data_IF_752963234118
#
_entry.id   IF_752963234118
#
_cell.length_a   1.000
_cell.length_b   1.000
_cell.length_c   1.000
_cell.angle_alpha   90.00
_cell.angle_beta   90.00
_cell.angle_gamma   90.00
#
_symmetry.space_group_name_H-M   'P 1'
#
loop_
_entity.id
_entity.type
_entity.pdbx_description
1 polymer ?
#
# COMPACT_ATOMS: atom_id res chain seq x y z
N UNK A 1 76.01 13.18 -7.35
CA UNK A 1 76.25 11.99 -8.00
C UNK A 1 76.07 11.38 -8.60
N UNK A 2 76.51 10.57 -10.36
CA UNK A 2 76.13 9.13 -11.12
C UNK A 2 76.12 8.38 -10.52
N UNK A 3 75.91 6.99 -10.57
CA UNK A 3 76.44 5.60 -11.57
C UNK A 3 74.87 4.77 -11.43
N UNK A 4 73.90 4.50 -13.01
CA UNK A 4 74.41 3.37 -13.54
C UNK A 4 74.49 2.16 -13.08
N UNK A 5 73.79 1.34 -13.26
CA UNK A 5 73.59 0.39 -14.47
C UNK A 5 71.92 0.28 -14.92
N UNK A 6 71.50 0.09 -16.24
CA UNK A 6 70.17 -0.42 -16.46
C UNK A 6 70.81 -2.11 -17.17
N UNK A 7 69.40 -2.82 -17.59
CA UNK A 7 68.94 -3.38 -18.87
C UNK A 7 67.44 -3.65 -18.56
N UNK A 8 66.37 -3.27 -19.17
CA UNK A 8 66.04 -3.72 -20.65
C UNK A 8 65.32 -5.15 -21.09
N UNK A 9 63.95 -5.03 -20.93
CA UNK A 9 63.03 -5.08 -22.27
C UNK A 9 62.80 -5.85 -22.66
N UNK A 10 61.28 -7.12 -22.68
CA UNK A 10 60.65 -7.12 -23.50
C UNK A 10 59.16 -7.54 -24.03
N UNK A 11 58.97 -7.00 -25.16
CA UNK A 11 57.11 -6.66 -25.31
C UNK A 11 56.54 -7.45 -25.86
N UNK A 12 55.74 -8.53 -25.72
CA UNK A 12 54.80 -9.34 -26.10
C UNK A 12 53.41 -8.87 -26.43
N UNK A 13 52.35 -8.30 -27.16
CA UNK A 13 51.17 -8.30 -27.04
C UNK A 13 50.30 -8.95 -27.98
N UNK A 14 49.24 -9.19 -27.79
CA UNK A 14 47.83 -9.67 -28.55
C UNK A 14 47.87 -11.32 -29.44
N UNK A 15 46.79 -12.36 -28.45
CA UNK A 15 45.38 -12.07 -29.16
C UNK A 15 45.00 -13.69 -29.03
N UNK A 16 43.73 -13.71 -28.31
CA UNK A 16 42.72 -14.20 -28.63
C UNK A 16 42.84 -15.78 -28.60
N UNK A 17 41.68 -17.14 -28.03
CA UNK A 17 41.15 -17.40 -28.26
C UNK A 17 40.68 -18.39 -27.19
N UNK A 18 39.84 -18.89 -27.42
CA UNK A 18 39.36 -20.34 -26.76
C UNK A 18 39.72 -20.21 -24.75
N UNK A 19 38.65 -20.28 -24.14
CA UNK A 19 37.73 -20.86 -23.37
C UNK A 19 36.53 -20.49 -22.61
N UNK A 20 35.60 -20.34 -23.46
CA UNK A 20 34.11 -20.74 -22.98
C UNK A 20 34.04 -22.09 -22.69
N UNK A 21 32.55 -21.92 -22.04
CA UNK A 21 32.07 -23.45 -20.93
C UNK A 21 32.70 -23.91 -19.75
N UNK A 22 32.38 -23.61 -19.17
CA UNK A 22 32.86 -24.56 -17.54
C UNK A 22 32.52 -23.43 -16.19
N UNK A 23 31.25 -22.89 -16.18
CA UNK A 23 31.23 -22.14 -15.03
C UNK A 23 29.48 -21.93 -14.56
N UNK A 24 28.50 -22.80 -15.44
CA UNK A 24 27.37 -23.38 -14.79
C UNK A 24 27.76 -24.98 -14.37
N UNK A 25 27.55 -25.19 -13.51
CA UNK A 25 27.61 -26.16 -12.46
C UNK A 25 29.26 -26.47 -11.40
N UNK A 26 29.17 -25.42 -10.62
CA UNK A 26 29.60 -25.69 -9.50
C UNK A 26 28.75 -24.96 -8.05
N UNK A 27 27.24 -24.71 -8.01
CA UNK A 27 26.71 -24.23 -6.40
C UNK A 27 25.60 -25.49 -6.23
N UNK A 28 26.50 -26.50 -6.04
CA UNK A 28 26.00 -27.89 -5.20
C UNK A 28 25.79 -27.44 -3.83
N UNK A 29 24.38 -27.88 -3.91
CA UNK A 29 23.74 -28.10 -2.46
C UNK A 29 24.46 -27.57 -1.02
N UNK A 30 23.71 -26.68 -1.06
CA UNK A 30 23.11 -26.53 0.58
C UNK A 30 21.78 -25.34 0.34
N UNK A 31 20.98 -25.40 -0.60
CA UNK A 31 19.87 -24.82 -0.53
C UNK A 31 19.35 -24.05 0.78
N UNK A 32 19.29 -23.17 1.71
CA UNK A 32 18.78 -22.97 3.05
C UNK A 32 17.24 -23.00 2.36
N UNK A 33 16.48 -23.70 3.36
CA UNK A 33 15.24 -24.06 3.27
C UNK A 33 14.39 -22.71 3.35
N UNK A 34 15.12 -20.95 3.08
CA UNK A 34 14.45 -19.81 3.64
C UNK A 34 14.61 -19.38 2.10
N UNK A 35 15.89 -19.25 1.40
CA UNK A 35 16.35 -17.98 0.53
C UNK A 35 15.29 -17.87 -0.13
N UNK A 36 14.81 -16.32 -0.70
CA UNK A 36 13.91 -16.20 -2.27
C UNK A 36 14.65 -16.03 -3.18
N UNK A 37 14.30 -15.72 -4.16
CA UNK A 37 14.87 -15.97 -5.46
C UNK A 37 14.65 -14.77 -6.24
N UNK A 38 15.97 -14.26 -6.48
CA UNK A 38 16.28 -12.63 -7.14
C UNK A 38 16.47 -13.34 -8.53
N UNK A 39 15.97 -12.28 -9.22
CA UNK A 39 16.20 -12.28 -10.90
C UNK A 39 16.44 -10.81 -11.37
N UNK A 40 17.91 -10.97 -11.75
CA UNK A 40 18.16 -9.87 -12.27
C UNK A 40 18.16 -9.50 -13.28
N UNK A 41 17.72 -8.40 -13.71
CA UNK A 41 17.87 -7.39 -15.80
C UNK A 41 18.86 -8.36 -16.17
N UNK A 42 18.81 -8.76 -16.85
CA UNK A 42 19.81 -9.16 -18.17
C UNK A 42 20.03 -8.48 -18.95
N UNK A 43 21.39 -8.26 -19.38
CA UNK A 43 22.61 -7.26 -20.40
C UNK A 43 22.41 -7.47 -21.89
N UNK A 44 21.72 -8.42 -21.88
CA UNK A 44 21.64 -9.30 -23.57
C UNK A 44 20.66 -8.17 -23.92
N UNK A 45 21.17 -7.38 -24.90
CA UNK A 45 20.53 -6.74 -26.23
C UNK A 45 20.76 -7.30 -27.28
N UNK A 46 19.62 -9.06 -27.81
CA UNK A 46 19.94 -9.37 -29.15
C UNK A 46 18.45 -9.60 -29.18
N UNK A 47 17.36 -9.25 -30.49
CA UNK A 47 16.92 -9.75 -30.64
C UNK A 47 15.35 -9.73 -30.08
N UNK A 48 14.74 -8.83 -30.28
CA UNK A 48 12.98 -8.65 -30.43
C UNK A 48 12.61 -7.23 -31.32
N UNK A 49 11.90 -7.51 -31.86
CA UNK A 49 11.72 -6.01 -33.04
C UNK A 49 10.94 -5.39 -32.40
N UNK A 50 11.05 -3.86 -33.12
CA UNK A 50 10.68 -2.62 -32.32
C UNK A 50 9.24 -2.76 -32.03
N UNK A 51 9.31 -2.36 -30.83
CA UNK A 51 8.00 -1.52 -30.04
C UNK A 51 9.16 -0.78 -29.24
N UNK A 52 8.68 1.13 -29.43
CA UNK A 52 8.60 2.39 -28.57
C UNK A 52 9.17 2.62 -27.57
N UNK A 53 10.55 3.15 -27.50
CA UNK A 53 10.78 3.54 -26.38
C UNK A 53 10.73 3.45 -24.74
N UNK A 54 10.83 1.96 -24.58
CA UNK A 54 10.25 1.15 -23.43
C UNK A 54 12.28 1.13 -22.71
N UNK A 55 12.41 2.08 -21.34
CA UNK A 55 13.66 2.02 -20.75
C UNK A 55 12.95 0.22 -20.02
N UNK A 56 14.06 -0.69 -20.48
CA UNK A 56 13.68 -1.93 -19.70
C UNK A 56 14.01 -1.08 -17.86
N UNK A 57 13.10 -1.22 -17.32
CA UNK A 57 13.18 -0.97 -16.17
C UNK A 57 14.18 -1.82 -14.94
N UNK A 58 15.09 -2.13 -14.83
CA UNK A 58 16.25 -2.61 -14.16
C UNK A 58 15.80 -3.24 -12.59
N UNK A 59 14.70 -3.11 -12.21
CA UNK A 59 14.42 -3.59 -11.22
C UNK A 59 14.28 -5.36 -11.05
N UNK A 60 15.29 -5.62 -9.73
CA UNK A 60 14.88 -7.06 -9.09
C UNK A 60 14.06 -7.73 -8.90
N UNK A 61 13.47 -8.63 -9.41
CA UNK A 61 12.04 -9.39 -9.42
C UNK A 61 12.77 -10.33 -8.37
N UNK A 62 11.61 -9.88 -7.11
CA UNK A 62 12.04 -11.29 -5.55
C UNK A 62 10.75 -12.11 -5.85
N UNK A 63 10.65 -13.10 -5.56
CA UNK A 63 9.93 -14.28 -5.31
C UNK A 63 9.46 -14.50 -4.48
N UNK A 64 8.54 -14.68 -4.08
CA UNK A 64 7.91 -15.35 -2.59
C UNK A 64 9.03 -16.60 -2.20
N UNK A 65 8.85 -16.61 -0.68
CA UNK A 65 9.59 -17.93 -0.13
C UNK A 65 8.95 -18.88 -0.83
N UNK A 66 9.33 -19.90 -0.59
CA UNK A 66 9.18 -21.84 -1.09
C UNK A 66 8.24 -22.07 -2.78
N UNK A 67 8.90 -20.26 -3.33
CA UNK A 67 8.92 -20.63 -4.66
C UNK A 67 9.43 -21.84 -5.20
N UNK A 68 8.63 -22.94 -6.28
CA UNK A 68 9.72 -23.84 -6.50
C UNK A 68 10.28 -23.35 -7.97
N UNK A 69 11.68 -23.87 -8.45
CA UNK A 69 12.49 -23.79 -9.49
C UNK A 69 11.83 -23.72 -10.53
N UNK A 70 10.21 -24.61 -10.74
CA UNK A 70 9.74 -24.89 -11.99
C UNK A 70 9.07 -23.83 -12.15
N UNK A 71 8.52 -23.30 -11.27
CA UNK A 71 7.10 -21.59 -11.15
C UNK A 71 8.47 -20.25 -11.26
N UNK A 72 9.59 -20.88 -11.04
CA UNK A 72 10.66 -19.45 -11.04
C UNK A 72 10.40 -18.34 -12.32
N UNK A 73 10.64 -19.05 -13.54
CA UNK A 73 10.46 -18.31 -14.66
C UNK A 73 9.23 -17.53 -15.01
N UNK A 74 8.26 -18.52 -14.63
CA UNK A 74 7.10 -18.36 -14.93
C UNK A 74 6.55 -16.90 -14.59
N UNK A 75 6.59 -17.23 -13.04
CA UNK A 75 5.83 -16.16 -12.19
C UNK A 75 7.28 -14.60 -12.21
N UNK A 76 8.51 -14.85 -12.57
CA UNK A 76 9.60 -13.74 -12.60
C UNK A 76 9.02 -13.19 -14.10
N UNK A 77 8.54 -13.30 -14.97
CA UNK A 77 8.23 -13.03 -16.09
C UNK A 77 6.60 -12.08 -16.15
N UNK A 78 5.99 -13.10 -14.94
CA UNK A 78 4.35 -12.22 -14.98
C UNK A 78 4.61 -11.26 -14.16
N UNK A 79 5.12 -11.11 -13.14
CA UNK A 79 5.66 -10.52 -12.19
C UNK A 79 6.35 -9.37 -12.98
N UNK A 80 7.24 -9.29 -13.65
CA UNK A 80 8.23 -8.32 -14.52
C UNK A 80 7.11 -7.49 -15.65
N UNK A 81 6.23 -8.47 -16.06
CA UNK A 81 4.90 -7.87 -17.11
C UNK A 81 3.93 -6.64 -16.20
N UNK A 82 3.28 -7.15 -14.97
CA UNK A 82 2.75 -6.32 -13.57
C UNK A 82 3.65 -5.00 -13.44
N UNK A 83 4.76 -5.07 -13.26
CA UNK A 83 5.66 -4.15 -12.64
C UNK A 83 5.65 -3.05 -13.52
N UNK A 84 6.45 -3.56 -15.06
CA UNK A 84 6.17 -2.42 -16.00
C UNK A 84 4.98 -2.08 -16.29
N UNK A 85 4.01 -2.31 -16.05
CA UNK A 85 2.58 -2.03 -16.51
C UNK A 85 2.29 -1.29 -15.43
N UNK A 86 2.18 -1.20 -14.12
CA UNK A 86 2.78 -0.50 -12.75
C UNK A 86 3.47 0.83 -13.07
N UNK A 87 4.63 1.13 -13.86
CA UNK A 87 5.50 1.54 -13.82
C UNK A 87 5.40 2.70 -14.99
N UNK A 88 4.21 3.12 -15.88
CA UNK A 88 3.71 3.16 -16.77
C UNK A 88 3.77 4.68 -16.90
N UNK A 89 3.28 4.87 -15.59
CA UNK A 89 3.48 6.43 -15.58
C UNK A 89 4.37 7.44 -14.29
N UNK A 90 5.73 6.44 -14.66
CA UNK A 90 6.64 6.91 -13.79
C UNK A 90 6.92 6.58 -12.46
N UNK A 91 8.09 6.48 -11.77
CA UNK A 91 8.51 5.54 -10.12
C UNK A 91 8.49 7.37 -9.21
N UNK A 92 7.91 6.64 -7.91
CA UNK A 92 7.77 8.28 -7.13
C UNK A 92 9.20 8.56 -6.70
N UNK A 93 10.13 7.40 -6.64
CA UNK A 93 11.29 7.70 -6.20
C UNK A 93 12.27 6.36 -7.16
N UNK A 94 13.10 6.81 -6.97
CA UNK A 94 13.98 5.17 -7.78
C UNK A 94 15.47 4.36 -6.88
N UNK A 95 14.89 4.79 -4.98
CA UNK A 95 15.91 4.54 -4.32
C UNK A 95 15.30 2.81 -4.22
N UNK A 96 16.14 2.00 -3.89
CA UNK A 96 15.83 0.88 -4.05
C UNK A 96 14.70 0.00 -4.04
N UNK A 97 14.29 0.24 -5.44
CA UNK A 97 12.93 -0.17 -5.98
C UNK A 97 13.28 -1.77 -6.20
N UNK A 98 12.13 -2.57 -6.40
CA UNK A 98 12.27 -3.95 -6.55
C UNK A 98 10.70 -4.40 -7.10
N UNK A 99 10.51 -5.25 -7.50
CA UNK A 99 9.98 -5.86 -8.59
C UNK A 99 8.97 -7.05 -7.61
N UNK A 100 7.68 -7.08 -7.16
CA UNK A 100 7.20 -8.16 -6.32
C UNK A 100 5.89 -8.29 -7.15
N UNK A 101 5.44 -10.01 -6.72
CA UNK A 101 3.60 -10.21 -7.55
C UNK A 101 2.91 -8.99 -7.32
N UNK A 102 2.40 -8.57 -8.48
CA UNK A 102 1.96 -7.72 -8.82
C UNK A 102 1.97 -6.07 -7.70
N UNK A 103 3.01 -5.68 -7.73
CA UNK A 103 3.67 -4.57 -7.28
C UNK A 103 4.74 -4.27 -7.54
N UNK A 104 5.49 -3.30 -7.28
CA UNK A 104 6.24 -2.21 -7.15
C UNK A 104 6.72 -1.63 -5.59
N UNK A 105 7.83 -1.46 -5.04
CA UNK A 105 8.28 -1.42 -3.77
C UNK A 105 9.77 -0.37 -3.69
N UNK A 106 9.39 0.75 -3.33
CA UNK A 106 10.78 1.27 -2.74
C UNK A 106 10.96 1.17 -1.28
N UNK A 107 12.19 0.35 -0.96
CA UNK A 107 12.26 0.07 0.66
C UNK A 107 13.19 1.20 0.66
N UNK A 108 13.03 1.42 2.20
CA UNK A 108 13.73 2.23 3.09
C UNK A 108 14.44 1.53 4.19
N UNK A 109 15.76 1.98 4.52
CA UNK A 109 16.30 0.95 5.03
C UNK A 109 16.84 1.40 6.65
N UNK A 110 16.58 2.46 6.63
CA UNK A 110 16.94 3.72 7.97
C UNK A 110 15.34 3.31 8.33
N UNK A 111 13.87 3.23 8.14
CA UNK A 111 12.97 3.54 8.53
C UNK A 111 12.27 1.81 8.54
N UNK A 112 12.57 0.96 8.02
CA UNK A 112 12.77 -0.35 8.05
C UNK A 112 11.44 -0.95 7.48
N UNK A 113 10.76 0.09 6.82
CA UNK A 113 9.21 -0.03 6.04
C UNK A 113 9.41 0.58 4.67
N UNK A 114 8.47 0.54 3.26
CA UNK A 114 8.48 0.69 2.68
C UNK A 114 8.38 2.50 2.51
N UNK A 115 9.07 3.48 1.24
CA UNK A 115 9.26 4.59 1.31
C UNK A 115 7.72 4.56 0.47
N UNK A 116 7.44 3.73 -0.48
CA UNK A 116 6.15 4.03 -1.15
C UNK A 116 5.79 2.26 -1.68
N UNK A 117 4.43 1.98 -2.28
CA UNK A 117 4.44 0.54 -2.83
C UNK A 117 3.20 1.55 -4.28
N UNK A 118 3.84 1.01 -5.05
CA UNK A 118 3.34 0.98 -6.25
C UNK A 118 2.26 -0.60 -7.25
N UNK A 119 0.73 -0.20 -7.49
CA UNK A 119 -0.10 -1.39 -8.46
C UNK A 119 -0.82 -1.10 -9.31
N UNK A 120 -0.97 -1.98 -10.10
CA UNK A 120 -2.34 -1.80 -11.19
C UNK A 120 -2.99 -2.42 -10.54
N UNK A 121 -4.53 -1.65 -10.58
CA UNK A 121 -6.16 -2.58 -10.39
C UNK A 121 -6.99 -2.90 -11.18
N UNK A 122 -6.86 -4.15 -11.86
CA UNK A 122 -7.92 -4.39 -12.81
C UNK A 122 -8.80 -5.16 -12.18
N UNK A 123 -9.70 -4.68 -12.24
CA UNK A 123 -11.21 -5.47 -12.11
C UNK A 123 -11.25 -7.17 -12.40
N UNK A 124 -10.91 -6.80 -14.14
CA UNK A 124 -11.64 -7.78 -14.53
C UNK A 124 -10.43 -8.97 -14.62
N UNK A 125 -9.61 -9.08 -14.17
CA UNK A 125 -8.16 -9.52 -14.08
C UNK A 125 -9.39 -10.15 -12.65
N UNK A 126 -9.20 -9.59 -11.89
CA UNK A 126 -10.30 -9.62 -10.39
C UNK A 126 -11.06 -11.31 -10.49
N UNK A 127 -11.73 -10.98 -11.64
CA UNK A 127 -13.02 -11.56 -11.64
C UNK A 127 -13.03 -12.76 -13.32
N UNK A 128 -11.65 -12.53 -13.93
CA UNK A 128 -11.77 -13.62 -15.34
C UNK A 128 -12.42 -14.88 -14.96
N UNK A 129 -11.96 -15.35 -13.52
CA UNK A 129 -12.73 -16.78 -13.39
C UNK A 129 -14.00 -17.14 -13.22
N UNK A 130 -14.79 -16.32 -13.13
CA UNK A 130 -16.25 -16.50 -12.43
C UNK A 130 -17.31 -15.96 -13.78
N UNK A 131 -17.65 -17.72 -14.36
CA UNK A 131 -18.72 -17.47 -15.56
C UNK A 131 -19.96 -17.14 -15.47
N UNK A 132 -20.61 -16.04 -15.67
CA UNK A 132 -21.82 -15.73 -15.58
C UNK A 132 -23.08 -16.42 -15.76
N UNK A 133 -23.20 -17.03 -14.65
CA UNK A 133 -24.55 -17.41 -15.08
C UNK A 133 -25.58 -16.62 -15.65
N UNK A 134 -26.40 -16.78 -16.05
CA UNK A 134 -27.80 -16.59 -17.32
C UNK A 134 -28.34 -14.83 -16.84
N UNK A 135 -28.56 -14.45 -17.57
CA UNK A 135 -29.38 -12.85 -16.99
C UNK A 135 -30.50 -13.48 -16.85
N UNK A 136 -31.16 -12.98 -15.63
CA UNK A 136 -32.44 -13.18 -15.06
C UNK A 136 -32.04 -12.88 -13.94
N UNK A 137 -32.42 -11.21 -13.36
CA UNK A 137 -33.39 -10.42 -12.33
C UNK A 137 -31.82 -9.49 -12.22
N UNK A 138 -31.84 -8.52 -12.97
CA UNK A 138 -30.84 -7.10 -12.99
C UNK A 138 -32.54 -5.92 -12.00
N UNK A 139 -32.98 -6.33 -10.55
CA UNK A 139 -33.98 -5.93 -10.11
C UNK A 139 -33.69 -5.61 -8.61
N UNK A 140 -33.34 -4.25 -8.13
CA UNK A 140 -32.94 -3.43 -6.86
C UNK A 140 -32.38 -4.32 -5.89
N UNK A 141 -30.80 -3.51 -5.83
CA UNK A 141 -29.98 -4.38 -4.42
C UNK A 141 -28.62 -3.33 -4.45
N UNK A 142 -29.16 -1.99 -3.69
CA UNK A 142 -27.74 -1.78 -2.99
C UNK A 142 -26.74 -2.67 -2.38
N UNK A 143 -25.95 -2.56 -3.46
CA UNK A 143 -24.92 -3.50 -2.92
C UNK A 143 -24.23 -2.57 -2.79
N UNK A 144 -23.86 -1.68 -2.42
CA UNK A 144 -22.49 -1.26 -1.13
C UNK A 144 -22.89 -1.73 0.26
N UNK A 145 -21.29 -2.09 0.30
CA UNK A 145 -21.03 -2.56 1.95
C UNK A 145 -21.15 -4.23 2.34
N UNK A 146 -20.74 -5.07 1.66
CA UNK A 146 -19.85 -6.46 2.46
C UNK A 146 -18.61 -6.79 2.07
N UNK A 147 -18.11 -5.91 2.82
CA UNK A 147 -16.79 -6.26 3.19
C UNK A 147 -16.41 -6.39 4.60
N UNK A 148 -16.46 -7.74 4.80
CA UNK A 148 -16.54 -8.90 6.26
C UNK A 148 -17.66 -9.09 6.29
N UNK A 149 -17.50 -10.76 5.83
CA UNK A 149 -17.69 -11.84 6.14
C UNK A 149 -17.74 -13.09 4.79
N UNK A 150 -16.01 -13.69 5.07
CA UNK A 150 -16.12 -15.03 4.63
C UNK A 150 -16.73 -15.54 5.45
N UNK A 151 -17.89 -16.05 4.87
CA UNK A 151 -18.70 -17.18 5.57
C UNK A 151 -18.26 -18.53 5.43
N UNK A 152 -17.78 -19.03 6.84
CA UNK A 152 -17.38 -20.24 6.81
C UNK A 152 -17.55 -21.54 5.47
N UNK A 153 -17.63 -21.54 4.03
CA UNK A 153 -17.75 -21.84 2.85
C UNK A 153 -16.83 -23.05 3.45
N UNK A 154 -17.08 -24.43 3.71
CA UNK A 154 -16.01 -25.25 3.84
C UNK A 154 -16.14 -25.81 2.56
N UNK A 155 -17.23 -25.75 1.52
CA UNK A 155 -16.57 -26.23 0.17
C UNK A 155 -15.40 -26.05 -0.69
N UNK A 156 -14.45 -26.20 0.17
CA UNK A 156 -13.04 -25.83 -0.84
C UNK A 156 -13.01 -26.65 -2.13
N UNK A 157 -13.09 -25.73 -3.29
CA UNK A 157 -12.58 -25.75 -4.54
C UNK A 157 -11.15 -26.39 -4.36
N UNK A 158 -10.62 -27.40 -4.64
CA UNK A 158 -9.29 -27.40 -4.78
C UNK A 158 -8.39 -26.84 -5.63
N UNK A 159 -7.77 -25.56 -5.41
CA UNK A 159 -7.32 -24.60 -6.55
C UNK A 159 -7.67 -22.98 -6.00
N UNK A 160 -8.32 -22.50 -5.13
CA UNK A 160 -8.74 -21.29 -5.19
C UNK A 160 -7.35 -20.29 -4.00
N UNK A 161 -7.40 -19.48 -4.87
CA UNK A 161 -6.84 -18.52 -4.10
C UNK A 161 -6.97 -17.92 -2.52
N UNK A 162 -6.02 -18.20 -1.42
CA UNK A 162 -6.75 -18.32 -0.21
C UNK A 162 -5.71 -16.96 0.52
N UNK A 163 -6.19 -15.97 0.99
CA UNK A 163 -5.02 -15.37 2.45
C UNK A 163 -4.98 -16.44 3.36
N UNK A 164 -5.71 -16.85 3.93
CA UNK A 164 -5.39 -18.36 4.91
C UNK A 164 -3.95 -19.30 4.68
N UNK A 165 -3.12 -19.80 3.08
CA UNK A 165 -2.37 -19.38 3.21
C UNK A 165 -1.32 -18.94 3.15
N UNK A 166 -1.25 -17.54 3.31
CA UNK A 166 -0.02 -16.67 3.50
C UNK A 166 0.39 -16.17 4.51
N UNK A 167 1.59 -16.28 5.03
CA UNK A 167 1.86 -16.32 5.97
C UNK A 167 3.01 -15.16 5.97
N UNK A 168 2.82 -13.82 7.23
CA UNK A 168 4.03 -12.70 7.23
C UNK A 168 5.42 -13.54 7.15
N UNK A 169 6.17 -12.92 6.36
CA UNK A 169 8.23 -13.05 6.18
C UNK A 169 8.94 -12.14 6.35
N UNK A 170 9.96 -12.16 6.69
CA UNK A 170 11.16 -11.56 6.66
C UNK A 170 11.77 -11.49 4.99
N UNK A 171 12.18 -10.13 4.54
CA UNK A 171 12.64 -10.37 2.83
C UNK A 171 14.22 -10.99 3.06
N UNK A 172 13.92 -11.79 2.71
CA UNK A 172 15.60 -12.20 2.63
C UNK A 172 16.65 -12.12 1.42
N UNK A 173 16.51 -10.57 0.78
CA UNK A 173 16.90 -10.27 -0.16
C UNK A 173 17.43 -8.95 0.79
N UNK A 174 17.04 -8.49 1.43
CA UNK A 174 16.94 -7.19 2.63
C UNK A 174 18.40 -7.68 3.09
N UNK A 175 19.90 -6.83 3.20
CA UNK A 175 20.55 -7.54 4.27
C UNK A 175 20.24 -7.15 5.58
N UNK A 176 20.86 -8.24 6.56
CA UNK A 176 20.45 -8.63 7.73
C UNK A 176 20.09 -8.03 8.61
N UNK A 177 20.77 -6.75 8.62
CA UNK A 177 20.76 -5.14 9.84
C UNK A 177 19.46 -4.73 9.56
N UNK A 178 18.90 -4.59 7.96
CA UNK A 178 17.64 -4.26 7.91
C UNK A 178 16.39 -4.87 7.58
N UNK A 179 16.44 -5.96 7.87
CA UNK A 179 15.26 -6.75 7.43
C UNK A 179 14.33 -7.11 8.69
N UNK A 180 13.43 -7.14 8.66
CA UNK A 180 12.31 -6.69 9.76
C UNK A 180 11.15 -8.41 9.74
N UNK A 181 11.75 -8.96 10.78
CA UNK A 181 10.99 -10.39 11.25
C UNK A 181 9.21 -9.74 11.28
N UNK A 182 8.52 -11.17 10.93
CA UNK A 182 7.09 -10.72 12.26
C UNK A 182 6.82 -10.40 13.14
N UNK A 183 7.80 -10.84 13.87
CA UNK A 183 7.86 -9.96 15.32
C UNK A 183 8.33 -8.91 15.56
N UNK A 184 8.61 -8.15 14.76
CA UNK A 184 9.24 -6.29 15.11
C UNK A 184 7.95 -5.53 15.26
N UNK A 185 6.45 -5.99 14.96
CA UNK A 185 5.59 -5.25 15.17
C UNK A 185 5.05 -5.61 16.61
N UNK A 186 5.63 -5.25 18.16
CA UNK A 186 5.27 -5.53 19.09
C UNK A 186 4.69 -4.25 20.18
N UNK A 187 4.21 -3.00 19.38
CA UNK A 187 3.86 -1.90 20.08
C UNK A 187 2.44 -2.48 20.09
N UNK A 188 1.64 -2.03 21.14
CA UNK A 188 0.31 -2.52 21.58
C UNK A 188 -0.87 -1.69 20.50
N UNK A 189 -1.42 -2.54 20.31
CA UNK A 189 -2.75 -2.09 19.21
C UNK A 189 -2.43 -1.63 18.13
N UNK A 190 -0.82 -2.31 17.25
CA UNK A 190 -0.61 -1.92 15.97
C UNK A 190 -0.85 -3.58 15.40
N UNK A 191 -1.04 -3.62 14.19
CA UNK A 191 -1.22 -4.73 13.28
C UNK A 191 0.01 -4.41 12.16
N UNK A 192 0.11 -5.50 11.65
CA UNK A 192 0.56 -5.46 10.26
C UNK A 192 0.11 -5.03 9.09
N UNK A 193 0.04 -3.87 8.94
CA UNK A 193 -0.90 -2.89 7.61
C UNK A 193 -0.20 -3.10 6.27
N UNK A 194 -1.18 -3.64 5.14
CA UNK A 194 -1.12 -3.87 4.42
C UNK A 194 -0.86 -2.04 3.21
N UNK A 195 -0.02 -2.54 2.40
CA UNK A 195 0.06 -0.98 1.47
C UNK A 195 -1.02 -1.14 0.40
N UNK A 196 -0.30 -2.84 -0.29
CA UNK A 196 -1.21 -3.15 -1.35
C UNK A 196 -1.83 -4.56 -0.68
N UNK A 197 -2.86 -4.11 -0.98
CA UNK A 197 -4.20 -5.36 -0.19
C UNK A 197 -4.17 -6.31 -0.94
N UNK A 198 -3.45 -7.60 0.12
CA UNK A 198 -3.91 -8.71 -0.55
C UNK A 198 -5.27 -9.69 -0.90
N UNK A 199 -6.14 -8.77 -0.66
CA UNK A 199 -7.70 -9.15 -1.06
C UNK A 199 -7.33 -8.57 -2.76
N UNK A 200 -6.87 -7.86 -3.34
CA UNK A 200 -6.59 -7.27 -4.59
C UNK A 200 -5.34 -8.11 -5.64
N UNK A 201 -4.69 -9.08 -4.59
CA UNK A 201 -3.56 -9.99 -5.44
C UNK A 201 -4.31 -11.30 -5.71
N UNK A 202 -5.28 -11.63 -6.64
CA UNK A 202 -5.61 -12.86 -6.30
C UNK A 202 -5.55 -13.66 -7.58
N UNK A 203 -4.39 -13.70 -8.21
CA UNK A 203 -4.18 -13.84 -9.85
C UNK A 203 -3.44 -15.71 -9.57
N UNK A 204 -2.72 -15.56 -8.55
CA UNK A 204 -1.87 -16.39 -8.04
C UNK A 204 -1.80 -16.60 -6.62
N UNK A 205 -1.56 -17.82 -6.16
CA UNK A 205 -1.07 -17.84 -4.61
C UNK A 205 0.50 -17.02 -4.29
N UNK A 206 1.00 -17.87 -5.26
CA UNK A 206 2.80 -16.56 -4.70
C UNK A 206 2.33 -15.13 -5.26
N UNK A 207 1.53 -14.23 -5.77
CA UNK A 207 1.03 -12.91 -6.25
C UNK A 207 0.67 -12.67 -4.60
N UNK A 208 -0.30 -13.28 -4.13
CA UNK A 208 -1.42 -13.08 -2.93
C UNK A 208 -0.05 -13.37 -2.00
N UNK A 209 0.92 -14.23 -1.73
CA UNK A 209 1.79 -14.50 -1.12
C UNK A 209 3.09 -13.26 -1.23
N UNK A 210 3.08 -12.83 -2.20
CA UNK A 210 4.20 -11.61 -2.12
C UNK A 210 3.32 -10.55 -1.43
N UNK A 211 2.58 -9.86 -1.27
CA UNK A 211 2.11 -9.13 -0.13
C UNK A 211 2.21 -8.89 1.17
N UNK A 212 2.59 -10.13 1.25
CA UNK A 212 3.02 -10.84 3.01
C UNK A 212 4.70 -9.83 3.38
N UNK A 213 4.90 -9.49 2.49
CA UNK A 213 6.37 -9.49 2.95
C UNK A 213 6.69 -8.16 3.41
N UNK A 214 7.22 -8.11 4.98
CA UNK A 214 7.30 -6.91 5.87
C UNK A 214 8.11 -6.44 5.67
N UNK A 215 9.29 -5.90 4.91
CA UNK A 215 9.93 -4.61 4.42
C UNK A 215 9.50 -4.05 3.16
N UNK A 216 8.67 -5.12 2.41
CA UNK A 216 8.17 -4.46 0.94
C UNK A 216 6.99 -3.70 1.42
N UNK A 217 6.17 -4.15 1.78
CA UNK A 217 4.33 -4.05 1.59
C UNK A 217 3.90 -3.66 3.12
N UNK A 218 4.17 -3.78 4.53
CA UNK A 218 3.89 -3.98 5.70
C UNK A 218 4.24 -2.71 6.41
N UNK A 219 3.55 -1.88 6.92
CA UNK A 219 3.73 -0.41 7.71
C UNK A 219 3.00 -1.15 9.75
N UNK A 220 3.79 -0.62 10.50
CA UNK A 220 3.11 -0.64 11.58
C UNK A 220 1.59 0.32 12.07
N UNK A 221 0.80 -0.34 11.77
CA UNK A 221 -1.06 0.22 11.03
C UNK A 221 -1.79 0.01 12.95
N UNK A 222 -2.33 0.82 13.08
CA UNK A 222 -3.25 1.11 14.07
C UNK A 222 -4.43 -0.18 13.63
N UNK A 223 -4.71 -0.82 15.00
CA UNK A 223 -5.69 -1.57 14.30
C UNK A 223 -7.01 -1.41 13.82
N UNK A 224 -7.44 -0.26 14.57
CA UNK A 224 -8.70 0.26 14.19
C UNK A 224 -8.62 0.94 13.21
N UNK A 225 -7.84 1.77 12.69
CA UNK A 225 -7.75 2.37 11.38
C UNK A 225 -7.34 1.00 10.29
N UNK A 226 -6.63 0.28 10.09
CA UNK A 226 -6.93 -1.15 9.55
C UNK A 226 -7.71 -1.97 9.60
N UNK A 227 -8.64 -1.74 10.50
CA UNK A 227 -10.15 -2.76 10.05
C UNK A 227 -11.11 -1.85 9.82
N UNK A 228 -11.37 -0.42 10.09
CA UNK A 228 -12.29 0.26 9.66
C UNK A 228 -12.31 1.41 8.42
N UNK A 229 -11.37 2.70 8.37
CA UNK A 229 -11.11 3.38 7.54
C UNK A 229 -10.18 3.12 6.43
N UNK A 230 -8.98 2.34 6.79
CA UNK A 230 -8.34 1.57 5.93
C UNK A 230 -9.00 0.61 4.87
N UNK A 231 -9.36 0.18 5.46
CA UNK A 231 -10.34 -1.31 4.65
C UNK A 231 -11.00 -0.41 3.81
N UNK A 232 -12.32 1.02 4.46
CA UNK A 232 -13.03 1.52 3.83
C UNK A 232 -12.47 2.17 2.52
N UNK A 233 -11.47 2.42 2.62
CA UNK A 233 -10.39 3.25 1.43
C UNK A 233 -9.84 2.33 0.29
N UNK A 234 -9.51 0.91 0.57
CA UNK A 234 -9.26 -0.59 -0.21
C UNK A 234 -10.82 -0.95 -0.74
N UNK A 235 -11.21 -0.70 -0.01
CA UNK A 235 -13.04 -1.06 -0.75
C UNK A 235 -13.48 0.51 -1.82
N UNK A 236 -12.87 1.24 -1.66
CA UNK A 236 -12.71 2.69 -2.69
C UNK A 236 -11.91 1.90 -3.64
N UNK A 237 -10.39 1.31 -3.61
CA UNK A 237 -10.21 1.17 -4.63
C UNK A 237 -10.70 -0.30 -5.39
N UNK A 238 -11.29 -1.10 -5.14
CA UNK A 238 -12.05 -1.69 -5.73
C UNK A 238 -13.19 -1.59 -6.38
N UNK A 239 -14.00 -0.29 -5.81
CA UNK A 239 -15.01 0.26 -6.73
C UNK A 239 -14.61 0.88 -8.13
N UNK A 240 -13.27 1.91 -7.32
CA UNK A 240 -12.62 2.64 -8.69
C UNK A 240 -12.44 1.80 -9.60
N UNK A 241 -11.24 0.72 -9.28
CA UNK A 241 -10.85 -0.26 -10.30
C UNK A 241 -12.10 -0.86 -11.53
N UNK A 242 -13.21 -0.94 -10.72
CA UNK A 242 -14.30 -1.39 -11.73
C UNK A 242 -14.67 -0.67 -12.35
N UNK A 243 -15.37 0.29 -11.94
CA UNK A 243 -16.14 1.68 -12.13
C UNK A 243 -15.48 1.86 -13.80
N UNK A 244 -13.92 2.49 -13.71
CA UNK A 244 -12.64 2.79 -14.43
C UNK A 244 -12.47 1.55 -15.60
N UNK A 245 -12.64 0.62 -15.30
CA UNK A 245 -12.32 -0.85 -16.23
C UNK A 245 -13.54 -1.13 -17.17
N UNK A 246 -15.04 -0.79 -16.31
CA UNK A 246 -15.59 -0.91 -17.27
C UNK A 246 -16.76 0.08 -17.84
N UNK A 247 -15.86 1.41 -17.73
CA UNK A 247 -16.49 2.79 -18.03
C UNK A 247 -17.63 2.88 -17.35
N UNK A 248 -17.95 2.64 -16.29
CA UNK A 248 -19.10 3.48 -15.58
C UNK A 248 -18.95 4.71 -15.20
N UNK A 249 -19.44 5.95 -15.81
CA UNK A 249 -19.14 7.25 -15.46
C UNK A 249 -20.93 7.13 -14.93
N UNK A 250 -21.22 7.40 -13.75
CA UNK A 250 -22.49 8.42 -13.36
C UNK A 250 -22.83 9.36 -13.43
N UNK A 251 -22.95 9.66 -15.39
CA UNK A 251 -23.62 11.02 -15.36
C UNK A 251 -25.01 10.98 -14.28
N UNK A 252 -25.23 12.43 -13.88
CA UNK A 252 -25.90 12.71 -13.00
C UNK A 252 -27.56 12.36 -14.12
N UNK A 253 -28.84 11.79 -13.01
CA UNK A 253 -29.88 11.54 -13.98
C UNK A 253 -30.42 13.05 -14.83
N UNK A 254 -29.94 12.97 -16.40
CA UNK A 254 -30.44 13.26 -16.77
C UNK A 254 -31.31 12.83 -18.01
N UNK A 255 -32.65 13.86 -17.34
CA UNK A 255 -33.97 13.30 -18.16
C UNK A 255 -34.32 13.06 -19.50
N UNK A 256 -34.13 11.88 -20.01
CA UNK A 256 -34.09 11.90 -21.85
C UNK A 256 -35.44 11.46 -21.87
N UNK A 257 -36.08 12.83 -22.06
CA UNK A 257 -37.16 12.26 -22.94
C UNK A 257 -37.75 11.55 -24.16
N UNK A 258 -38.34 10.68 -23.78
CA UNK A 258 -38.84 9.81 -24.62
C UNK A 258 -39.02 10.12 -25.88
N UNK A 259 -38.44 9.66 -27.11
CA UNK A 259 -38.87 9.21 -28.76
C UNK A 259 -38.55 7.93 -29.12
N UNK A 260 -39.29 7.28 -29.21
CA UNK A 260 -38.95 5.86 -29.91
C UNK A 260 -38.11 5.87 -30.69
N UNK A 261 -37.38 5.22 -31.22
CA UNK A 261 -36.75 4.89 -32.41
C UNK A 261 -37.16 4.13 -33.87
N UNK A 262 -36.75 4.43 -34.95
CA UNK A 262 -37.23 3.54 -35.72
C UNK A 262 -36.57 2.27 -36.15
N UNK A 263 -37.36 1.35 -36.80
CA UNK A 263 -36.49 0.20 -37.17
C UNK A 263 -35.70 0.30 -38.26
N UNK A 264 -34.15 0.11 -38.08
CA UNK A 264 -33.17 0.03 -38.68
C UNK A 264 -31.75 -0.76 -38.38
N UNK A 265 -31.51 -1.79 -39.27
CA UNK A 265 -30.70 -2.61 -39.10
C UNK A 265 -29.04 -1.64 -39.04
N UNK A 266 -28.36 -1.86 -37.89
CA UNK A 266 -27.00 -1.14 -37.60
C UNK A 266 -26.54 -2.75 -37.69
N UNK A 267 -25.27 -3.36 -38.58
CA UNK A 267 -24.37 -3.70 -37.99
C UNK A 267 -23.43 -3.54 -36.89
N UNK A 268 -23.55 -4.16 -35.81
CA UNK A 268 -22.73 -4.08 -34.77
C UNK A 268 -21.09 -4.20 -35.16
N UNK A 269 -20.78 -3.11 -35.30
CA UNK A 269 -19.00 -3.02 -35.13
C UNK A 269 -18.95 -3.39 -34.13
N UNK A 270 -18.73 -4.45 -33.39
CA UNK A 270 -17.68 -4.61 -32.31
C UNK A 270 -16.76 -3.84 -31.92
N UNK A 271 -17.05 -2.31 -30.90
CA UNK A 271 -16.26 -1.28 -30.61
C UNK A 271 -15.22 -2.02 -29.66
N UNK A 272 -13.41 -2.18 -30.23
CA UNK A 272 -12.76 -2.30 -29.46
C UNK A 272 -12.83 -1.40 -28.24
N UNK A 273 -13.49 -1.77 -27.25
CA UNK A 273 -13.72 -1.15 -25.83
C UNK A 273 -12.12 -1.25 -25.10
N UNK A 274 -11.41 0.27 -25.23
CA UNK A 274 -10.30 0.66 -24.90
C UNK A 274 -10.65 0.85 -22.88
N UNK A 275 -10.10 -0.50 -22.21
CA UNK A 275 -10.37 -0.89 -21.21
C UNK A 275 -9.07 0.09 -20.27
N UNK A 276 -9.98 0.91 -19.39
CA UNK A 276 -9.64 1.58 -18.20
C UNK A 276 -8.61 1.22 -17.34
N UNK A 277 -7.34 1.61 -16.74
CA UNK A 277 -6.65 0.98 -15.52
C UNK A 277 -6.65 1.93 -14.40
N UNK A 278 -6.34 1.41 -13.48
CA UNK A 278 -6.52 2.38 -12.00
C UNK A 278 -4.86 1.71 -11.64
N UNK A 279 -4.44 2.76 -11.40
CA UNK A 279 -3.12 2.74 -10.93
C UNK A 279 -3.13 3.25 -9.52
N UNK A 280 -2.39 2.66 -8.59
CA UNK A 280 -2.33 3.30 -7.23
C UNK A 280 -0.96 3.23 -6.52
N UNK A 281 -0.88 4.42 -5.88
CA UNK A 281 0.68 4.39 -4.94
C UNK A 281 -0.08 4.47 -3.26
N UNK A 282 0.87 3.99 -2.68
CA UNK A 282 0.32 3.54 -0.75
C UNK A 282 1.85 3.76 -0.28
N UNK A 283 1.49 4.30 0.81
CA UNK A 283 2.85 4.45 1.67
C UNK A 283 2.55 5.52 2.92
N UNK A 284 3.51 5.38 3.79
CA UNK A 284 3.52 5.87 4.86
C UNK A 284 3.93 7.29 4.90
N UNK A 285 3.61 8.32 5.34
CA UNK A 285 3.42 9.52 5.92
C UNK A 285 4.39 10.15 7.01
N UNK A 286 5.13 11.06 7.11
CA UNK A 286 5.93 11.02 8.65
C UNK A 286 5.18 13.19 9.01
N UNK A 287 4.10 13.11 9.11
CA UNK A 287 3.70 14.71 8.82
C UNK A 287 4.39 15.44 10.10
N UNK A 288 5.06 16.81 10.37
CA UNK A 288 5.32 17.51 11.17
C UNK A 288 3.94 18.51 11.97
N UNK A 289 4.89 18.22 13.37
CA UNK A 289 3.51 18.83 14.10
C UNK A 289 4.35 20.06 14.69
N UNK A 290 3.68 21.14 15.81
CA UNK A 290 3.60 21.97 15.88
C UNK A 290 4.12 21.88 17.48
N UNK A 291 5.13 21.86 18.34
CA UNK A 291 5.62 21.30 19.15
C UNK A 291 5.64 22.94 20.41
N UNK A 292 5.09 23.00 21.51
CA UNK A 292 5.71 23.90 22.81
C UNK A 292 6.56 23.26 23.12
N UNK A 293 7.67 24.18 23.62
CA UNK A 293 8.76 24.07 24.10
C UNK A 293 8.60 24.24 25.43
N UNK A 294 8.95 23.60 26.17
CA UNK A 294 8.75 23.57 28.13
C UNK A 294 10.10 23.61 28.48
N UNK A 295 10.27 23.86 29.63
CA UNK A 295 11.54 23.75 30.24
C UNK A 295 11.28 23.37 31.98
N UNK A 296 11.79 21.82 31.92
CA UNK A 296 11.70 21.51 33.61
C UNK A 296 12.44 22.46 35.03
N UNK A 297 12.38 22.47 35.81
CA UNK A 297 13.01 23.17 36.40
C UNK A 297 14.20 22.86 37.15
N UNK A 298 14.69 21.92 36.28
CA UNK A 298 16.59 21.40 36.29
C UNK A 298 17.13 22.17 34.73
N UNK A 299 16.00 22.78 33.93
CA UNK A 299 16.73 23.13 32.90
C UNK A 299 16.01 22.19 31.63
N UNK A 300 16.02 20.94 31.93
CA UNK A 300 15.66 20.50 30.35
C UNK A 300 14.94 20.54 29.78
N UNK A 301 15.33 21.12 28.01
CA UNK A 301 14.19 21.26 27.58
C UNK A 301 12.86 20.01 27.13
N UNK A 302 11.63 20.20 27.30
CA UNK A 302 10.56 19.05 26.84
C UNK A 302 9.74 19.87 25.74
N UNK A 303 9.18 18.92 25.09
CA UNK A 303 8.25 19.38 23.92
C UNK A 303 7.27 18.51 24.19
N UNK A 304 5.52 19.07 23.79
CA UNK A 304 4.62 19.07 24.59
C UNK A 304 3.74 19.09 23.09
N UNK A 305 2.97 18.19 22.02
CA UNK A 305 2.59 18.67 20.60
C UNK A 305 1.47 19.26 20.91
N UNK A 306 1.36 20.10 20.25
CA UNK A 306 0.10 21.46 20.50
C UNK A 306 -1.11 20.73 19.52
N UNK A 307 -2.47 20.85 20.35
CA UNK A 307 -3.14 20.66 19.79
C UNK A 307 -3.65 21.10 18.73
N UNK A 308 -4.42 20.22 17.42
CA UNK A 308 -4.53 21.01 15.91
C UNK A 308 -5.37 22.67 15.85
N UNK A 309 -6.08 22.56 17.02
CA UNK A 309 -7.05 23.34 17.06
C UNK A 309 -6.07 24.85 17.82
N UNK A 310 -5.27 24.49 18.75
CA UNK A 310 -4.59 25.42 19.09
C UNK A 310 -3.26 26.09 18.35
N UNK A 311 -2.63 25.16 17.13
CA UNK A 311 -1.89 25.55 16.29
C UNK A 311 -1.55 26.37 15.24
N UNK A 312 -3.37 26.56 14.89
CA UNK A 312 -3.53 28.04 14.39
C UNK A 312 -3.99 29.55 15.43
N UNK A 313 -3.70 29.49 16.70
CA UNK A 313 -4.15 30.31 17.28
C UNK A 313 -2.67 30.12 17.96
N UNK A 314 -1.85 29.89 18.17
CA UNK A 314 -0.42 29.82 19.25
C UNK A 314 0.87 30.71 18.70
N UNK A 315 0.18 31.24 16.84
CA UNK A 315 1.27 32.34 16.36
C UNK A 315 0.80 33.59 17.21
N UNK A 316 -0.12 33.86 17.65
CA UNK A 316 -0.75 35.13 18.10
C UNK A 316 -0.97 35.46 19.62
N UNK A 317 -0.55 34.33 20.32
CA UNK A 317 -0.68 34.50 22.52
C UNK A 317 0.16 33.81 23.45
N UNK A 318 0.73 32.99 22.51
CA UNK A 318 2.16 32.20 23.74
C UNK A 318 2.87 32.86 23.69
N UNK A 319 3.49 32.57 24.53
CA UNK A 319 5.03 33.25 25.08
C UNK A 319 6.00 32.20 25.44
N UNK A 320 5.52 30.97 25.10
CA UNK A 320 6.65 29.79 25.21
C UNK A 320 6.89 29.35 23.85
N UNK A 321 7.79 29.47 22.99
CA UNK A 321 8.63 29.14 21.90
C UNK A 321 8.01 28.15 21.47
N UNK A 322 7.71 27.91 20.29
CA UNK A 322 6.97 26.71 19.30
C UNK A 322 8.34 26.24 18.37
N UNK A 323 8.25 24.70 18.08
CA UNK A 323 8.94 24.38 17.17
C UNK A 323 8.38 23.34 16.51
N UNK A 324 8.90 23.31 15.00
CA UNK A 324 7.51 22.62 14.07
C UNK A 324 8.98 20.94 14.10
N UNK A 325 8.50 20.11 14.45
CA UNK A 325 9.01 18.99 14.82
C UNK A 325 8.32 17.27 13.41
N UNK A 326 9.11 16.90 13.64
CA UNK A 326 8.68 15.82 12.94
C UNK A 326 9.07 14.30 13.95
N UNK A 327 8.08 13.89 15.07
CA UNK A 327 8.04 12.84 15.72
C UNK A 327 7.86 11.43 15.21
N UNK A 328 8.08 10.43 15.81
CA UNK A 328 7.03 9.09 15.94
C UNK A 328 8.17 8.03 16.63
N UNK A 329 7.55 7.29 16.54
CA UNK A 329 7.40 5.91 17.49
C UNK A 329 8.48 5.15 16.79
N UNK A 330 8.93 4.37 17.61
CA UNK A 330 9.60 3.07 16.83
C UNK A 330 9.39 1.81 17.56
N UNK A 331 8.17 1.04 16.85
CA UNK A 331 8.06 -0.33 17.24
C UNK A 331 9.29 -1.68 17.23
N UNK A 332 9.38 -2.90 18.04
CA UNK A 332 9.99 -3.80 18.20
C UNK A 332 11.00 -3.44 19.13
N UNK A 333 11.89 -4.61 19.49
CA UNK A 333 13.05 -4.57 20.42
C UNK A 333 14.29 -4.22 20.57
N UNK A 334 14.75 -3.43 20.90
CA UNK A 334 16.28 -2.54 20.97
C UNK A 334 17.12 -3.68 20.90
N UNK A 335 17.27 -4.21 21.70
CA UNK A 335 18.24 -5.49 22.34
C UNK A 335 18.43 -6.56 21.44
N UNK A 336 17.15 -6.77 20.10
CA UNK A 336 17.36 -7.60 18.97
C UNK A 336 17.50 -6.89 17.77
N UNK A 337 18.12 -5.89 17.92
CA UNK A 337 17.75 -4.71 16.72
C UNK A 337 16.81 -5.04 15.79
N UNK A 338 15.52 -4.73 16.53
CA UNK A 338 14.33 -5.30 15.22
C UNK A 338 13.35 -4.05 15.23
N UNK A 339 13.90 -3.04 15.58
CA UNK A 339 13.50 -1.37 15.75
C UNK A 339 12.77 -0.94 14.54
N UNK A 340 12.11 -0.80 14.08
CA UNK A 340 10.43 -0.20 12.74
C UNK A 340 9.92 1.20 13.22
N UNK A 341 9.94 1.97 12.07
CA UNK A 341 9.29 3.29 12.20
C UNK A 341 7.87 3.19 12.12
N UNK A 342 6.77 3.80 13.35
CA UNK A 342 5.77 3.76 13.37
C UNK A 342 5.33 4.79 12.31
N UNK A 343 5.06 4.97 11.30
CA UNK A 343 4.61 6.52 10.68
C UNK A 343 3.23 6.83 11.03
N UNK A 344 3.44 8.24 10.99
CA UNK A 344 2.25 9.28 12.02
C UNK A 344 0.87 9.26 11.05
N UNK A 345 0.89 8.62 9.37
CA UNK A 345 0.00 8.99 8.54
C UNK A 345 -0.25 7.93 7.67
N UNK A 346 -0.71 7.63 7.19
CA UNK A 346 -0.89 6.82 5.74
C UNK A 346 -1.70 7.51 4.75
N UNK A 347 -0.48 7.46 3.27
CA UNK A 347 -1.83 7.91 2.07
C UNK A 347 -1.51 7.13 0.86
N UNK A 348 -2.88 7.20 0.26
CA UNK A 348 -3.34 6.24 -1.12
C UNK A 348 -3.96 7.20 -1.76
N UNK A 349 -3.01 7.44 -3.29
CA UNK A 349 -3.16 7.94 -4.44
C UNK A 349 -3.88 7.18 -5.24
N UNK A 350 -4.62 7.40 -6.03
CA UNK A 350 -5.88 7.07 -7.44
C UNK A 350 -4.82 7.55 -8.58
N UNK A 351 -4.66 6.98 -9.71
CA UNK A 351 -4.70 8.00 -10.77
C UNK A 351 -5.41 6.84 -11.39
N UNK A 352 -6.37 7.21 -12.52
CA UNK A 352 -7.54 6.49 -13.08
C UNK A 352 -7.02 6.71 -14.49
N UNK A 353 -7.05 5.72 -15.67
CA UNK A 353 -6.58 6.12 -16.69
C UNK A 353 -7.59 5.47 -17.69
N UNK A 354 -8.05 6.52 -18.33
CA UNK A 354 -9.73 5.82 -19.15
C UNK A 354 -9.44 6.62 -20.68
N UNK A 355 -10.87 5.92 -21.75
CA UNK A 355 -11.04 6.10 -22.74
C UNK A 355 -9.36 5.69 -24.17
N UNK A 356 -9.00 4.70 -23.13
CA UNK A 356 -7.63 4.65 -23.65
C UNK A 356 -6.32 5.13 -23.89
N UNK A 357 -6.53 5.91 -22.35
CA UNK A 357 -5.14 6.37 -22.11
C UNK A 357 -5.18 7.73 -22.31
N UNK A 358 -6.33 8.49 -22.78
CA UNK A 358 -6.63 9.71 -23.46
C UNK A 358 -7.29 10.74 -22.74
N UNK A 359 -8.16 10.07 -20.82
CA UNK A 359 -8.99 10.79 -20.26
C UNK A 359 -7.85 10.09 -18.83
N UNK A 360 -7.25 11.27 -18.15
CA UNK A 360 -6.33 11.23 -17.23
C UNK A 360 -7.49 11.65 -15.80
N UNK A 361 -7.41 11.35 -14.49
CA UNK A 361 -8.00 11.72 -13.30
C UNK A 361 -7.58 11.44 -12.09
N UNK A 362 -7.40 12.46 -10.88
CA UNK A 362 -6.47 11.93 -9.51
C UNK A 362 -6.92 12.23 -8.45
N UNK A 363 -6.94 11.08 -7.57
CA UNK A 363 -7.30 11.55 -5.96
C UNK A 363 -6.51 11.18 -5.13
N UNK A 364 -5.58 11.84 -3.88
CA UNK A 364 -4.84 11.80 -2.89
C UNK A 364 -5.84 11.76 -1.36
N UNK A 365 -5.53 10.57 -0.85
CA UNK A 365 -6.13 10.63 0.65
C UNK A 365 -4.71 10.66 1.77
N UNK A 366 -4.91 10.99 2.76
CA UNK A 366 -3.55 10.85 3.68
C UNK A 366 -4.88 10.51 5.18
N UNK A 367 -4.64 9.95 6.16
CA UNK A 367 -5.30 9.45 6.73
C UNK A 367 -4.13 9.28 8.19
N UNK A 368 -4.79 9.34 9.27
CA UNK A 368 -3.90 9.54 10.54
C UNK A 368 -3.69 8.14 11.17
N UNK A 369 -2.44 7.57 11.47
CA UNK A 369 -2.19 6.46 11.91
C UNK A 369 -2.63 6.40 13.20
N UNK A 370 -3.93 6.43 13.62
CA UNK A 370 -4.11 6.09 15.11
C UNK A 370 -5.81 6.15 15.10
N UNK A 371 -6.28 5.95 16.48
CA UNK A 371 -7.75 6.06 16.71
C UNK A 371 -8.12 6.83 15.91
N UNK A 372 -9.48 7.05 15.01
CA UNK A 372 -10.71 7.25 14.52
C UNK A 372 -11.83 7.10 15.27
N UNK A 373 -12.06 8.09 15.56
CA UNK A 373 -13.82 8.19 16.52
C UNK A 373 -14.38 8.57 15.92
N UNK A 374 -14.90 9.36 15.21
CA UNK A 374 -15.55 10.39 14.17
C UNK A 374 -15.93 9.75 12.82
N UNK A 375 -17.27 9.54 12.17
CA UNK A 375 -18.21 8.51 11.34
C UNK A 375 -17.92 9.53 10.23
N UNK A 376 -16.86 9.87 9.40
CA UNK A 376 -16.50 11.59 8.33
C UNK A 376 -17.05 10.12 7.34
N UNK A 377 -17.06 10.58 6.31
CA UNK A 377 -17.00 10.18 5.05
C UNK A 377 -15.93 10.51 4.31
N UNK A 378 -15.25 9.36 3.72
CA UNK A 378 -13.93 8.81 3.19
C UNK A 378 -13.10 10.47 2.78
N UNK A 379 -14.01 11.66 1.93
CA UNK A 379 -13.60 12.55 1.06
C UNK A 379 -13.18 13.66 2.36
N UNK A 380 -13.29 13.26 4.09
CA UNK A 380 -12.87 13.69 4.47
C UNK A 380 -11.54 13.94 4.84
N UNK A 381 -10.76 12.42 4.03
CA UNK A 381 -9.58 12.57 4.01
C UNK A 381 -8.46 12.92 2.98
N UNK A 382 -9.31 13.48 2.02
CA UNK A 382 -8.72 13.96 0.74
C UNK A 382 -8.08 14.92 0.96
N UNK A 383 -6.82 14.58 0.17
CA UNK A 383 -5.69 15.96 0.23
C UNK A 383 -5.13 16.35 -1.55
N UNK A 384 -4.83 17.83 -1.77
CA UNK A 384 -4.50 17.95 -2.72
C UNK A 384 -3.00 17.13 -3.35
N UNK A 385 -2.57 16.53 -4.04
CA UNK A 385 -1.46 15.92 -4.50
C UNK A 385 -0.26 16.40 -4.29
N UNK A 386 0.01 17.64 -4.48
CA UNK A 386 1.01 18.80 -4.14
C UNK A 386 1.00 18.72 -2.83
N UNK A 387 -0.13 19.04 -1.99
CA UNK A 387 0.31 18.51 -0.18
C UNK A 387 1.34 17.49 0.10
N UNK A 388 0.79 15.97 -0.68
CA UNK A 388 1.32 14.90 -0.31
C UNK A 388 2.63 14.46 -0.25
N UNK A 389 2.93 15.44 -2.31
CA UNK A 389 4.31 15.49 -2.49
C UNK A 389 5.18 16.12 -1.82
N UNK A 390 4.80 17.26 -1.00
CA UNK A 390 5.81 17.82 -0.26
C UNK A 390 6.31 17.11 1.03
N UNK A 391 5.08 16.42 1.58
CA UNK A 391 5.18 15.85 3.05
C UNK A 391 6.45 14.73 2.87
N UNK A 392 6.17 13.83 1.45
CA UNK A 392 6.68 12.57 1.55
C UNK A 392 7.87 12.62 0.71
N UNK A 393 8.07 13.90 -0.18
CA UNK A 393 9.01 14.00 -0.84
C UNK A 393 9.25 12.97 -2.33
N UNK A 394 7.75 12.80 -2.07
CA UNK A 394 7.68 11.79 -3.33
C UNK A 394 6.89 12.49 -4.98
N UNK A 395 7.60 12.50 -5.94
CA UNK A 395 6.81 12.41 -7.20
C UNK A 395 6.30 11.57 -7.49
N UNK A 396 4.64 12.27 -7.02
CA UNK A 396 3.84 11.11 -7.64
C UNK A 396 3.20 11.24 -9.39
N UNK A 397 3.58 9.62 -9.99
CA UNK A 397 3.30 9.46 -11.30
C UNK A 397 4.18 10.44 -12.16
N UNK A 398 5.19 11.06 -12.12
CA UNK A 398 5.84 11.85 -13.02
C UNK A 398 6.03 11.81 -14.20
N UNK A 399 5.36 10.93 -14.71
CA UNK A 399 5.39 10.68 -16.33
C UNK A 399 4.37 11.89 -17.02
N UNK A 400 3.58 12.34 -16.11
CA UNK A 400 2.80 13.18 -16.55
C UNK A 400 2.51 14.41 -15.20
N UNK A 401 2.16 15.71 -15.13
CA UNK A 401 1.58 16.58 -14.45
C UNK A 401 0.45 16.22 -13.66
N UNK A 402 0.31 15.48 -12.98
CA UNK A 402 -0.22 15.20 -12.13
C UNK A 402 -1.03 16.32 -11.10
N UNK A 403 -0.53 16.95 -10.69
CA UNK A 403 -1.19 18.49 -10.25
C UNK A 403 -2.19 18.94 -10.65
N UNK A 404 -2.43 18.90 -12.23
CA UNK A 404 -3.09 19.57 -13.10
C UNK A 404 -4.45 18.93 -13.42
N UNK A 405 -4.24 17.21 -12.57
CA UNK A 405 -5.55 16.29 -13.53
C UNK A 405 -6.65 16.52 -12.92
N UNK A 406 -8.03 16.91 -13.42
CA UNK A 406 -9.13 16.57 -13.10
C UNK A 406 -9.33 15.98 -11.43
N UNK A 407 -10.41 16.03 -10.63
CA UNK A 407 -10.40 15.43 -9.78
C UNK A 407 -11.01 14.33 -9.67
N UNK A 408 -10.67 12.99 -9.70
CA UNK A 408 -11.61 11.43 -9.91
C UNK A 408 -12.60 11.50 -8.97
N UNK A 409 -12.65 12.23 -7.90
CA UNK A 409 -14.42 12.13 -6.98
C UNK A 409 -15.05 13.05 -7.37
N UNK A 410 -14.99 13.82 -8.28
CA UNK A 410 -16.08 14.24 -8.96
C UNK A 410 -16.99 13.74 -9.97
N UNK A 411 -16.17 12.61 -10.52
CA UNK A 411 -16.59 11.52 -11.14
C UNK A 411 -17.13 10.40 -11.26
N UNK A 412 -16.33 9.73 -10.00
CA UNK A 412 -16.38 8.28 -9.51
C UNK A 412 -17.20 8.39 -7.54
N UNK A 413 -17.34 9.71 -7.25
CA UNK A 413 -18.26 9.61 -5.91
C UNK A 413 -17.34 8.38 -4.84
N UNK A 414 -16.44 9.44 -4.22
CA UNK A 414 -15.55 8.99 -3.17
C UNK A 414 -16.22 9.05 -1.62
N UNK A 415 -17.24 9.13 -1.72
CA UNK A 415 -17.95 9.38 -0.32
C UNK A 415 -18.32 8.30 0.61
N UNK A 416 -18.15 7.09 0.63
CA UNK A 416 -18.29 5.87 1.30
C UNK A 416 -17.82 6.29 2.62
N UNK A 417 -19.45 6.08 3.48
CA UNK A 417 -19.65 6.27 4.89
C UNK A 417 -18.85 4.74 6.00
N UNK A 418 -18.94 5.03 6.74
CA UNK A 418 -18.89 3.89 7.94
C UNK A 418 -20.24 3.08 8.18
N UNK A 419 -20.45 1.89 7.96
CA UNK A 419 -21.27 1.31 8.13
C UNK A 419 -21.50 0.15 9.65
N UNK A 420 -22.69 0.04 10.28
CA UNK A 420 -22.81 -0.36 11.33
C UNK A 420 -21.89 -1.98 11.91
N UNK A 421 -21.42 -2.69 10.40
CA UNK A 421 -20.44 -3.45 10.59
C UNK A 421 -19.13 -3.02 11.35
N UNK A 422 -18.75 -2.13 11.20
CA UNK A 422 -17.62 -1.61 12.27
C UNK A 422 -18.03 -0.71 13.23
N UNK A 423 -18.71 -1.30 14.33
CA UNK A 423 -19.28 -0.26 14.96
C UNK A 423 -18.29 -0.96 16.38
N UNK A 424 -18.29 -2.39 16.54
CA UNK A 424 -17.10 -3.13 17.41
C UNK A 424 -16.03 -1.97 17.89
N UNK A 425 -15.37 -2.17 16.38
CA UNK A 425 -13.84 -1.40 16.03
C UNK A 425 -13.95 0.18 16.45
N UNK A 426 -14.76 0.89 16.03
CA UNK A 426 -14.77 2.43 16.51
C UNK A 426 -15.61 2.17 18.27
N UNK A 427 -15.94 1.72 18.62
CA UNK A 427 -16.06 1.42 19.99
C UNK A 427 -14.72 1.14 20.50
N UNK A 428 -13.65 0.24 20.62
CA UNK A 428 -12.63 0.09 20.55
C UNK A 428 -11.32 1.13 20.26
N UNK A 429 -11.73 2.11 19.02
CA UNK A 429 -11.36 3.21 18.71
C UNK A 429 -11.31 4.70 19.62
N UNK A 430 -12.68 4.63 20.68
CA UNK A 430 -13.19 5.29 21.41
C UNK A 430 -12.50 5.25 22.87
N UNK A 431 -12.16 3.92 23.11
CA UNK A 431 -11.66 3.68 24.25
C UNK A 431 -10.11 4.13 23.73
N UNK A 432 -9.19 3.49 22.89
CA UNK A 432 -7.85 3.93 22.60
C UNK A 432 -7.41 5.24 22.45
N UNK A 433 -8.29 6.00 22.01
CA UNK A 433 -8.04 7.94 22.22
C UNK A 433 -8.42 8.20 23.29
N UNK A 434 -8.98 7.33 24.22
CA UNK A 434 -8.90 8.03 25.82
C UNK A 434 -6.78 8.47 26.29
N UNK A 435 -6.64 9.79 26.67
CA UNK A 435 -5.48 9.79 26.67
C UNK A 435 -5.51 9.93 28.75
N UNK A 436 -6.41 9.44 29.62
CA UNK A 436 -5.91 9.09 31.10
C UNK A 436 -7.35 8.04 31.51
N UNK A 437 -7.04 7.61 32.63
CA UNK A 437 -8.09 7.32 33.29
C UNK A 437 -9.62 7.63 33.77
N UNK A 438 -9.72 8.67 34.02
CA UNK A 438 -11.01 9.15 34.24
C UNK A 438 -11.11 9.32 32.24
N UNK A 439 -11.17 10.13 31.42
CA UNK A 439 -11.26 10.24 30.33
C UNK A 439 -11.83 8.17 29.86
N UNK A 440 -11.24 7.37 30.09
CA UNK A 440 -11.36 6.25 29.35
C UNK A 440 -12.31 5.28 30.53
N UNK A 441 -12.52 5.85 31.42
CA UNK A 441 -13.60 5.79 32.37
C UNK A 441 -15.26 5.83 32.19
N UNK A 442 -15.04 7.38 31.43
CA UNK A 442 -16.46 8.04 31.17
C UNK A 442 -16.91 7.53 29.63
N UNK A 443 -15.88 7.26 29.08
CA UNK A 443 -15.85 6.85 27.60
C UNK A 443 -16.52 5.12 27.78
N UNK A 444 -16.10 4.38 28.38
CA UNK A 444 -16.55 3.07 28.94
C UNK A 444 -18.20 3.10 29.37
N UNK A 445 -18.43 4.13 29.98
CA UNK A 445 -19.76 3.75 30.88
C UNK A 445 -20.49 4.68 29.81
N UNK A 446 -20.41 5.68 28.90
CA UNK A 446 -21.08 5.64 27.49
C UNK A 446 -21.02 4.45 26.63
N UNK A 447 -20.13 3.69 26.63
CA UNK A 447 -20.31 2.59 25.76
C UNK A 447 -21.60 1.90 26.43
N UNK A 448 -21.44 1.52 27.57
CA UNK A 448 -22.37 0.74 28.24
C UNK A 448 -23.16 0.97 28.61
N UNK A 449 -24.04 2.41 28.37
CA UNK A 449 -25.37 3.16 28.42
C UNK A 449 -25.66 2.31 26.83
N UNK A 450 -25.44 2.85 25.91
CA UNK A 450 -25.70 3.04 24.28
C UNK A 450 -26.43 1.79 23.90
N UNK A 451 -25.68 0.09 24.97
CA UNK A 451 -25.88 -1.19 24.42
C UNK A 451 -27.04 -1.32 24.94
N UNK A 452 -28.14 -0.49 25.34
CA UNK A 452 -29.63 -0.96 25.51
C UNK A 452 -30.08 -1.89 25.93
N UNK A 453 -28.99 -2.44 26.98
CA UNK A 453 -29.41 -3.72 28.21
C UNK A 453 -28.67 -4.98 27.64
N UNK A 454 -27.90 -4.46 26.65
CA UNK A 454 -27.25 -6.37 25.91
C UNK A 454 -25.79 -5.66 26.84
N UNK A 455 -25.00 -6.76 26.56
CA UNK A 455 -23.75 -6.94 27.15
C UNK A 455 -22.76 -6.16 25.75
N UNK A 456 -21.51 -5.03 26.53
CA UNK A 456 -20.55 -4.92 25.17
C UNK A 456 -19.75 -6.21 24.39
N UNK A 457 -19.52 -6.36 23.86
CA UNK A 457 -18.70 -6.94 23.16
C UNK A 457 -17.38 -7.59 23.92
N UNK A 458 -17.18 -8.60 23.94
CA UNK A 458 -15.63 -8.90 24.89
C UNK A 458 -14.37 -8.29 24.36
N UNK A 459 -14.02 -8.10 23.25
CA UNK A 459 -12.81 -7.62 22.71
C UNK A 459 -12.97 -6.16 23.41
N UNK A 460 -14.41 -5.71 23.08
CA UNK A 460 -14.35 -3.77 23.47
C UNK A 460 -13.86 -4.25 24.95
N UNK A 461 -14.79 -5.12 25.99
CA UNK A 461 -14.57 -5.24 27.53
C UNK A 461 -12.36 -5.02 27.75
N UNK A 462 -12.16 -5.76 26.71
CA UNK A 462 -11.03 -6.41 26.98
C UNK A 462 -10.05 -5.32 26.40
N UNK A 463 -10.36 -4.47 25.00
CA UNK A 463 -9.49 -3.15 25.11
C UNK A 463 -9.62 -2.33 26.37
N UNK A 464 -10.76 -1.92 27.02
CA UNK A 464 -10.82 -1.37 28.05
C UNK A 464 -9.95 -1.67 29.26
N UNK A 465 -10.02 -3.03 29.31
CA UNK A 465 -9.09 -3.10 30.60
C UNK A 465 -7.29 -2.97 30.15
N UNK A 466 -7.25 -3.23 28.98
CA UNK A 466 -5.89 -3.08 28.77
C UNK A 466 -5.51 -1.59 28.80
N UNK A 467 -6.35 -0.64 27.88
CA UNK A 467 -5.91 0.55 28.11
C UNK A 467 -6.37 0.95 29.35
N UNK A 468 -6.73 0.49 30.57
CA UNK A 468 -6.29 1.01 31.93
C UNK A 468 -5.31 0.46 32.30
N UNK A 469 -4.58 -0.56 32.28
CA UNK A 469 -3.48 -1.04 32.49
C UNK A 469 -1.79 0.05 32.02
N UNK A 470 -2.52 0.71 30.76
CA UNK A 470 -1.54 1.58 30.25
C UNK A 470 -1.85 3.22 31.19
N UNK A 471 -2.80 3.41 30.83
CA UNK A 471 -2.49 4.73 31.46
C UNK A 471 -2.57 4.83 33.20
N UNK A 472 -1.78 3.66 33.81
CA UNK A 472 -1.67 4.21 35.15
C UNK A 472 0.06 3.38 35.47
#
# INVERSE_FOLDING_TARGET
MSTSTAIARLIGAASVALFGVTTYWAYSTQASKRTQLVVQPGSDSSSLGSVSADVPLAFPVVLPPHTSPAQAATLTADFLRQCNEAAAHGLPSTAEVRCYGGYLASLNYERRIPNWVMEVIDYRKLHSGRRPSSPATAANGDDDAVLGEEGNDDSRVAGEVSRNRSNFYADDTVPAAFRVPPNSYTSRGMSRGHLAAAQLHKASQAEMDSTFNMNANIVPQDMTLNAVDWLRLEGLTRKLSKDVSVGQHQTGRGRRRGGSPPAGNTTEAEGAGSSGKLYVVTGPAFVPRLMRVEHRPDGTEVHVPLPSADASAASSKSTAPVKLMTTYELTGHPSRDTLVAVPSHLFKVFLAEEDGGRSHSVAAFMMPNGPIVEELPLTAYQVPIERLQRITGLQLFPGMDATRLPDLCKTHKCDARPSALFQRYRQMAQLRAADSVPQLRKTYAVLQASAAGGKLDEAVVHEFQKRMEELV
#
